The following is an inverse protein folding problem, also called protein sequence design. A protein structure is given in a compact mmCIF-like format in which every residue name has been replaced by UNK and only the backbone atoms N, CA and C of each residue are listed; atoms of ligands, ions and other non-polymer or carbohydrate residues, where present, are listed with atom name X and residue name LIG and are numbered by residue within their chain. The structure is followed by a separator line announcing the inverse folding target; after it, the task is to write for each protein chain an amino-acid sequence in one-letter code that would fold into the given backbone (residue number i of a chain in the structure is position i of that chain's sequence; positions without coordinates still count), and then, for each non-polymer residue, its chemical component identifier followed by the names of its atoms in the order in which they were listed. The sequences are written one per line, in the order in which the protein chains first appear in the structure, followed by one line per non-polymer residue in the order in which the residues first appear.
data_IF_387596363008
#
_entry.id   IF_387596363008
#
_cell.length_a   1.000
_cell.length_b   1.000
_cell.length_c   1.000
_cell.angle_alpha   90.00
_cell.angle_beta   90.00
_cell.angle_gamma   90.00
#
_symmetry.space_group_name_H-M   'P 1'
#
loop_
_entity.id
_entity.type
_entity.pdbx_description
1 polymer ?
#
# COMPACT_ATOMS: atom_id res chain seq x y z
N UNK A 1 -9.42 -2.74 21.93
CA UNK A 1 -9.32 -2.84 20.35
C UNK A 1 -8.64 -3.33 19.49
N UNK A 2 -8.14 -5.04 19.01
CA UNK A 2 -7.44 -4.97 18.31
C UNK A 2 -7.09 -4.60 17.16
N UNK A 3 -6.85 -2.97 16.89
CA UNK A 3 -6.44 -1.98 15.36
C UNK A 3 -6.15 -2.91 13.86
N UNK A 4 -5.07 -4.02 14.46
CA UNK A 4 -4.36 -4.51 13.22
C UNK A 4 -5.11 -5.83 13.07
N UNK A 5 -5.92 -6.57 13.93
CA UNK A 5 -6.86 -7.76 13.47
C UNK A 5 -8.34 -6.63 12.80
N UNK A 6 -8.60 -6.10 12.98
CA UNK A 6 -9.89 -5.08 12.12
C UNK A 6 -9.29 -4.63 10.82
N UNK A 7 -7.73 -4.28 10.91
CA UNK A 7 -7.42 -4.02 9.40
C UNK A 7 -6.81 -5.47 8.64
N UNK A 8 -6.52 -6.46 9.27
CA UNK A 8 -6.81 -7.35 8.62
C UNK A 8 -8.01 -8.03 8.14
N UNK A 9 -9.38 -8.20 8.54
CA UNK A 9 -10.57 -8.24 8.14
C UNK A 9 -10.88 -7.00 7.20
N UNK A 10 -10.58 -5.69 7.02
CA UNK A 10 -10.91 -4.88 6.34
C UNK A 10 -10.10 -5.45 4.76
N UNK A 11 -8.87 -5.62 5.14
CA UNK A 11 -7.85 -5.89 3.74
C UNK A 11 -8.32 -7.67 3.11
N UNK A 12 -9.24 -8.43 3.88
CA UNK A 12 -9.75 -10.03 3.53
C UNK A 12 -10.75 -9.54 2.57
N UNK A 13 -11.41 -8.23 2.73
CA UNK A 13 -12.35 -8.02 1.40
C UNK A 13 -12.05 -7.52 0.36
N UNK A 14 -11.36 -6.50 0.73
CA UNK A 14 -10.31 -6.20 -0.44
C UNK A 14 -10.00 -7.29 -1.22
N UNK A 15 -8.84 -8.19 -1.07
CA UNK A 15 -8.37 -9.47 -1.51
C UNK A 15 -9.93 -10.03 -1.95
N UNK A 16 -10.64 -10.28 -1.73
CA UNK A 16 -11.99 -11.53 -1.89
C UNK A 16 -12.77 -10.36 -2.94
N UNK A 17 -12.54 -9.35 -3.55
CA UNK A 17 -12.68 -8.74 -4.81
C UNK A 17 -12.06 -9.41 -6.03
N UNK A 18 -10.77 -9.84 -5.76
CA UNK A 18 -10.12 -10.14 -7.06
C UNK A 18 -9.35 -9.27 -7.57
N UNK A 19 -9.82 -8.08 -7.41
CA UNK A 19 -8.88 -6.99 -8.63
C UNK A 19 -7.80 -6.04 -7.77
N UNK A 20 -7.18 -6.96 -7.04
CA UNK A 20 -6.26 -6.89 -5.75
C UNK A 20 -4.83 -7.42 -6.14
N UNK A 21 -3.85 -6.87 -6.41
CA UNK A 21 -2.64 -7.38 -6.15
C UNK A 21 -1.48 -7.95 -4.95
N UNK A 22 -2.01 -6.46 -4.03
CA UNK A 22 -1.81 -6.52 -2.99
C UNK A 22 -2.26 -5.56 -1.85
N UNK A 23 -2.01 -6.30 -0.40
CA UNK A 23 -2.79 -5.24 0.67
C UNK A 23 -1.60 -5.56 1.50
N UNK A 24 -1.22 -4.01 1.91
CA UNK A 24 0.14 -4.00 2.85
C UNK A 24 -0.85 -2.63 3.85
N UNK A 25 0.02 -3.37 5.13
CA UNK A 25 -0.93 -2.33 6.33
C UNK A 25 1.02 -1.42 6.27
N UNK A 26 0.44 -0.27 6.48
CA UNK A 26 1.12 0.97 6.61
C UNK A 26 0.98 1.96 7.80
N UNK A 27 1.86 2.62 8.04
CA UNK A 27 1.78 3.16 9.28
C UNK A 27 2.89 2.87 10.49
N UNK A 28 2.73 3.04 11.70
CA UNK A 28 3.63 2.42 13.27
C UNK A 28 3.07 1.34 13.17
N UNK A 29 1.75 0.83 12.89
CA UNK A 29 1.34 -0.43 13.06
C UNK A 29 2.00 -1.28 11.94
N UNK A 30 1.94 -1.20 10.98
CA UNK A 30 3.12 -2.14 9.83
C UNK A 30 4.24 -2.47 10.42
N UNK A 31 5.07 -0.98 10.96
CA UNK A 31 6.50 -1.06 11.18
C UNK A 31 6.77 -1.92 12.74
N UNK A 32 5.63 -2.42 13.02
CA UNK A 32 5.17 -3.34 14.42
C UNK A 32 5.81 -2.25 15.78
N UNK A 33 5.52 -0.64 15.25
CA UNK A 33 5.44 0.15 16.49
C UNK A 33 4.65 0.98 17.01
N UNK A 34 3.19 0.36 16.55
CA UNK A 34 1.91 0.52 16.88
C UNK A 34 1.61 1.04 18.57
N UNK A 35 0.83 1.36 18.81
CA UNK A 35 0.57 1.84 20.26
C UNK A 35 -1.20 2.42 20.65
N UNK A 36 -1.57 2.64 21.68
CA UNK A 36 -3.16 2.51 21.32
C UNK A 36 -3.38 3.97 20.64
N UNK A 37 -2.31 4.68 20.21
CA UNK A 37 -3.10 6.52 19.81
C UNK A 37 -2.71 5.97 18.17
N UNK A 38 -2.21 4.98 17.62
CA UNK A 38 -1.44 5.03 16.50
C UNK A 38 -2.80 4.63 15.33
N UNK A 39 -2.71 5.57 14.51
CA UNK A 39 -3.89 5.44 13.29
C UNK A 39 -3.56 4.24 12.44
N UNK A 40 -4.68 3.53 11.60
CA UNK A 40 -4.72 2.50 11.00
C UNK A 40 -4.74 3.10 9.50
N UNK A 41 -3.80 2.44 8.55
CA UNK A 41 -3.39 2.42 7.20
C UNK A 41 -3.40 1.23 6.53
N UNK A 42 -4.00 1.53 5.41
CA UNK A 42 -3.96 0.69 4.47
C UNK A 42 -3.36 1.25 3.05
N UNK A 43 -2.38 0.37 2.27
CA UNK A 43 -2.15 0.15 1.43
C UNK A 43 -2.87 -0.77 0.06
N UNK A 44 -3.53 -0.31 -0.85
CA UNK A 44 -4.33 -1.50 -1.60
C UNK A 44 -3.60 -1.27 -3.46
N UNK A 45 -3.21 -2.29 -3.83
CA UNK A 45 -2.36 -2.41 -4.86
C UNK A 45 -3.69 -3.24 -5.91
N UNK A 46 -4.27 -2.12 -6.83
CA UNK A 46 -5.35 -2.52 -7.99
C UNK A 46 -4.54 -3.14 -9.12
N UNK A 47 -5.23 -4.22 -9.09
CA UNK A 47 -4.48 -4.58 -10.65
C UNK A 47 -5.32 -3.88 -11.93
N UNK A 48 -6.57 -3.46 -11.72
CA UNK A 48 -7.20 -2.25 -12.82
C UNK A 48 -7.83 -1.19 -12.00
N UNK A 49 -7.81 -0.04 -12.39
CA UNK A 49 -8.64 1.12 -11.85
C UNK A 49 -9.70 0.42 -10.86
N UNK A 50 -10.26 0.64 -9.79
CA UNK A 50 -11.74 0.68 -9.16
C UNK A 50 -12.43 1.50 -9.38
N UNK A 51 -13.58 0.92 -9.43
CA UNK A 51 -14.51 2.12 -9.23
C UNK A 51 -15.05 2.40 -7.90
N UNK A 52 -16.19 3.76 -7.93
CA UNK A 52 -16.13 3.83 -6.28
C UNK A 52 -17.58 2.50 -5.28
N UNK A 53 -17.93 1.89 -6.20
CA UNK A 53 -18.63 0.80 -5.51
C UNK A 53 -17.90 -0.41 -5.28
N UNK A 54 -16.22 -0.97 -5.73
CA UNK A 54 -15.55 -1.85 -5.66
C UNK A 54 -15.00 -1.15 -3.99
N UNK A 55 -14.69 0.19 -4.46
CA UNK A 55 -13.80 0.87 -3.30
C UNK A 55 -14.88 1.14 -1.96
N UNK A 56 -16.29 1.07 -1.63
CA UNK A 56 -16.95 0.93 -0.70
C UNK A 56 -17.16 -0.14 -0.35
N UNK A 57 -17.19 -1.51 -1.20
CA UNK A 57 -17.42 -2.52 -1.03
C UNK A 57 -17.10 -3.19 0.13
N UNK A 58 -15.63 -2.76 0.41
CA UNK A 58 -15.10 -3.91 1.77
C UNK A 58 -15.86 -3.27 3.03
N UNK A 59 -15.86 -1.83 3.15
CA UNK A 59 -16.00 -1.55 4.49
C UNK A 59 -17.87 -1.97 4.15
N UNK A 60 -18.49 -1.64 3.70
CA UNK A 60 -19.79 -2.40 3.43
C UNK A 60 -20.40 -4.35 3.83
N UNK A 61 -19.06 -4.67 3.24
CA UNK A 61 -19.35 -6.39 3.41
C UNK A 61 -18.44 -6.25 5.02
N UNK A 62 -18.05 -5.19 5.94
CA UNK A 62 -18.62 -5.37 7.13
C UNK A 62 -19.52 -4.52 8.23
N UNK A 63 -20.30 -3.98 7.48
CA UNK A 63 -21.08 -3.33 8.37
C UNK A 63 -20.69 -2.28 8.77
N UNK A 64 -19.69 -1.43 7.65
CA UNK A 64 -19.14 -0.33 8.08
C UNK A 64 -19.52 0.87 7.17
N UNK A 65 -18.73 1.92 7.50
CA UNK A 65 -19.63 3.49 6.67
C UNK A 65 -17.95 4.01 6.01
N UNK A 66 -18.02 4.45 4.83
CA UNK A 66 -17.26 4.92 4.04
C UNK A 66 -17.26 6.66 4.20
N UNK A 67 -16.99 7.24 5.58
CA UNK A 67 -16.64 8.38 5.92
C UNK A 67 -16.08 9.37 5.06
N UNK A 68 -14.91 9.31 3.89
CA UNK A 68 -14.88 10.43 3.20
C UNK A 68 -14.23 9.30 2.51
N UNK A 69 -14.48 9.40 0.74
CA UNK A 69 -14.07 9.37 -0.56
C UNK A 69 -13.74 10.26 -1.55
N UNK A 70 -12.88 10.09 -1.71
CA UNK A 70 -11.96 10.92 -2.39
C UNK A 70 -11.66 10.86 -3.88
N UNK A 71 -11.76 11.91 -4.86
CA UNK A 71 -11.15 11.91 -6.21
C UNK A 71 -9.86 11.30 -6.80
N UNK A 72 -9.82 10.32 -7.75
CA UNK A 72 -8.75 9.86 -8.08
C UNK A 72 -7.07 11.07 -7.85
N UNK A 73 -7.01 11.39 -7.62
CA UNK A 73 -5.02 12.33 -7.13
C UNK A 73 -4.35 11.61 -8.61
N UNK A 74 -4.08 12.88 -9.22
CA UNK A 74 -3.27 12.80 -10.52
C UNK A 74 -2.02 13.01 -10.20
N UNK A 75 -1.48 13.94 -9.63
CA UNK A 75 -0.55 14.18 -9.10
C UNK A 75 0.52 12.92 -8.09
N UNK A 76 -0.45 12.54 -7.28
CA UNK A 76 0.15 11.40 -6.85
C UNK A 76 -0.40 9.89 -7.18
N UNK A 77 -1.01 9.96 -7.90
CA UNK A 77 -1.49 8.85 -8.57
C UNK A 77 -2.71 7.46 -7.46
N UNK A 78 -3.18 8.58 -6.76
CA UNK A 78 -3.43 7.81 -5.26
C UNK A 78 -5.34 7.50 -5.44
N UNK A 79 -5.69 6.75 -5.23
CA UNK A 79 -6.96 6.57 -4.71
C UNK A 79 -7.67 6.68 -2.98
N UNK A 80 -8.01 7.31 -2.74
CA UNK A 80 -7.83 8.00 -1.04
C UNK A 80 -9.79 7.56 -0.67
N UNK A 81 -9.64 7.07 0.72
CA UNK A 81 -10.97 6.31 1.09
C UNK A 81 -10.66 6.77 2.91
N UNK A 82 -11.50 7.47 3.29
CA UNK A 82 -11.33 6.87 5.17
C UNK A 82 -12.72 6.37 5.28
N UNK A 83 -12.24 5.24 6.22
CA UNK A 83 -13.60 4.04 6.59
C UNK A 83 -13.86 3.87 8.18
N UNK A 84 -14.71 3.78 8.58
CA UNK A 84 -15.08 3.10 9.51
C UNK A 84 -15.63 1.89 9.51
N UNK A 85 -14.79 0.48 10.24
CA UNK A 85 -15.10 -0.57 10.38
C UNK A 85 -15.07 -0.43 11.72
N UNK A 86 -16.23 -1.77 12.35
CA UNK A 86 -16.23 -2.34 13.68
C UNK A 86 -15.59 -1.14 14.47
N UNK A 87 -16.33 -0.11 14.61
CA UNK A 87 -15.69 0.79 15.52
C UNK A 87 -13.97 1.65 15.40
N UNK A 88 -13.54 0.68 14.76
CA UNK A 88 -11.82 1.80 14.17
C UNK A 88 -11.94 2.58 12.88
N UNK A 89 -11.09 3.50 13.15
CA UNK A 89 -10.94 4.46 11.76
C UNK A 89 -9.94 3.74 10.78
N UNK A 90 -9.83 4.00 9.43
CA UNK A 90 -9.00 3.35 8.61
C UNK A 90 -9.15 4.11 7.30
N UNK A 91 -7.38 4.66 6.94
CA UNK A 91 -7.39 5.55 6.17
C UNK A 91 -6.72 4.29 5.03
N UNK A 92 -7.36 4.60 3.89
CA UNK A 92 -6.54 3.44 2.92
C UNK A 92 -6.64 4.33 1.74
N UNK A 93 -5.11 4.22 1.32
CA UNK A 93 -4.78 4.67 -0.11
C UNK A 93 -4.64 3.98 -1.21
N UNK A 94 -4.73 3.95 -2.28
CA UNK A 94 -5.46 2.93 -3.51
C UNK A 94 -4.16 3.20 -4.41
N UNK A 95 -3.61 2.36 -5.03
CA UNK A 95 -2.58 2.68 -6.25
C UNK A 95 -2.40 1.54 -7.16
N UNK A 96 -2.95 1.86 -8.42
CA UNK A 96 -2.57 0.83 -9.41
C UNK A 96 -1.33 0.28 -9.20
N UNK A 97 -1.17 -1.20 -9.40
CA UNK A 97 0.06 -1.96 -9.36
C UNK A 97 1.28 -1.65 -10.59
N UNK A 98 0.71 -1.17 -11.86
CA UNK A 98 1.35 -0.69 -12.61
C UNK A 98 2.14 0.68 -12.59
N UNK A 99 1.40 1.10 -11.58
CA UNK A 99 2.62 2.81 -11.11
C UNK A 99 3.12 2.05 -10.18
N UNK A 100 3.02 1.50 -9.59
CA UNK A 100 4.10 0.75 -8.05
C UNK A 100 5.17 0.36 -8.72
N UNK A 101 5.03 -0.78 -9.86
CA UNK A 101 6.15 -1.62 -10.70
C UNK A 101 6.97 -0.22 -11.43
N UNK A 102 6.46 0.83 -11.84
CA UNK A 102 7.12 1.91 -12.73
C UNK A 102 7.84 2.35 -11.70
N UNK A 103 7.23 2.81 -10.43
CA UNK A 103 8.20 3.72 -9.41
C UNK A 103 9.20 3.00 -8.81
N UNK A 104 9.41 1.52 -8.67
CA UNK A 104 10.28 0.44 -8.69
C UNK A 104 11.43 0.26 -9.20
N UNK A 105 10.74 0.30 -10.90
CA UNK A 105 11.96 0.33 -11.82
C UNK A 105 12.62 1.95 -12.16
N UNK A 106 11.71 2.97 -11.60
CA UNK A 106 12.67 4.51 -12.01
C UNK A 106 13.27 4.63 -10.50
N UNK A 107 13.82 3.78 -10.06
CA UNK A 107 14.38 3.94 -8.34
C UNK A 107 15.96 4.24 -8.75
N UNK A 108 16.28 3.29 -10.33
CA UNK A 108 17.97 3.56 -10.81
C UNK A 108 17.91 5.27 -11.09
N UNK A 109 17.06 5.60 -11.57
CA UNK A 109 17.27 7.40 -12.07
C UNK A 109 17.54 8.50 -11.28
N UNK A 110 18.16 9.53 -11.38
CA UNK A 110 19.17 10.24 -10.50
C UNK A 110 18.28 10.67 -10.01
N UNK A 111 18.06 10.83 -8.60
CA UNK A 111 17.47 11.38 -7.38
C UNK A 111 16.13 12.28 -7.74
N UNK A 112 14.70 10.73 -7.81
CA UNK A 112 13.65 11.11 -7.89
C UNK A 112 13.31 12.20 -6.48
N UNK A 113 13.19 12.94 -6.79
CA UNK A 113 12.74 14.09 -5.79
C UNK A 113 11.48 14.26 -5.43
N UNK A 114 10.46 13.67 -5.87
CA UNK A 114 9.29 13.63 -5.62
C UNK A 114 8.95 12.83 -4.12
N UNK A 115 8.84 13.44 -3.08
CA UNK A 115 8.48 13.26 -1.82
C UNK A 115 7.71 12.12 -1.66
N UNK A 116 6.23 11.81 -2.23
CA UNK A 116 5.65 11.45 -1.84
C UNK A 116 5.63 9.78 -2.45
N UNK A 117 6.33 9.99 -3.58
CA UNK A 117 6.92 8.55 -4.11
C UNK A 117 8.12 7.99 -3.38
N UNK A 118 9.15 8.53 -2.67
CA UNK A 118 10.03 8.48 -1.16
C UNK A 118 8.55 7.58 -0.41
N UNK A 119 8.04 8.80 0.60
CA UNK A 119 7.00 7.91 1.50
C UNK A 119 6.52 6.92 0.91
N UNK A 120 5.80 6.45 -0.04
CA UNK A 120 5.46 5.47 -0.51
C UNK A 120 6.08 3.68 -0.27
N UNK A 121 7.44 4.49 -1.03
CA UNK A 121 8.67 3.21 -1.26
C UNK A 121 8.93 2.81 0.11
N UNK A 122 8.86 3.88 1.13
CA UNK A 122 9.54 3.69 2.71
C UNK A 122 7.94 2.65 3.36
N UNK A 123 6.47 3.31 2.91
CA UNK A 123 5.45 2.33 3.08
C UNK A 123 5.73 0.72 2.51
N UNK A 124 5.60 0.96 1.57
CA UNK A 124 6.04 -0.55 0.83
C UNK A 124 7.08 -1.47 1.22
N UNK A 125 8.46 -0.88 1.80
CA UNK A 125 9.48 -1.55 2.59
C UNK A 125 9.50 -1.56 3.72
N UNK A 126 8.40 -0.67 4.78
CA UNK A 126 8.94 -1.47 5.98
C UNK A 126 7.04 -1.64 6.48
N UNK A 127 6.57 -2.05 5.83
CA UNK A 127 5.20 -2.47 6.12
C UNK A 127 4.87 -3.83 6.23
N UNK A 128 3.74 -4.15 6.65
CA UNK A 128 3.51 -5.58 6.57
C UNK A 128 2.52 -6.12 5.85
N UNK A 129 2.73 -6.68 4.68
CA UNK A 129 2.30 -7.73 3.54
C UNK A 129 1.24 -8.39 4.07
N UNK A 130 -0.52 -8.03 4.38
CA UNK A 130 -1.52 -8.53 4.57
C UNK A 130 -1.45 -9.79 3.24
N UNK A 131 -1.50 -9.14 2.63
CA UNK A 131 -1.65 -10.48 0.85
C UNK A 131 -1.29 -10.18 -0.10
N UNK A 132 -0.66 -11.20 -0.95
CA UNK A 132 -0.57 -10.71 -2.34
C UNK A 132 -0.55 -12.19 -3.18
N UNK A 133 -1.47 -11.44 -4.20
CA UNK A 133 -1.75 -12.14 -5.47
C UNK A 133 -0.43 -13.00 -5.92
N UNK A 134 -0.86 -14.26 -6.71
CA UNK A 134 0.17 -14.43 -7.59
C UNK A 134 0.09 -13.80 -8.98
N UNK A 135 0.97 -13.03 -9.19
CA UNK A 135 1.25 -12.15 -10.44
C UNK A 135 1.12 -13.70 -11.55
N UNK A 136 0.02 -13.99 -12.20
CA UNK A 136 0.37 -14.57 -14.20
C UNK A 136 1.62 -14.48 -14.60
N UNK A 137 2.37 -15.17 -14.12
CA UNK A 137 3.72 -15.38 -15.49
C UNK A 137 3.44 -15.15 -16.47
N UNK A 138 3.56 -13.56 -16.88
CA UNK A 138 4.28 -13.24 -18.17
C UNK A 138 5.51 -13.73 -18.19
N UNK A 139 5.77 -14.69 -19.12
CA UNK A 139 7.31 -14.70 -18.99
C UNK A 139 7.69 -14.41 -19.98
N UNK A 140 7.97 -12.66 -19.88
CA UNK A 140 9.48 -12.24 -20.35
C UNK A 140 9.88 -12.61 -19.59
N UNK A 141 11.24 -12.84 -19.94
CA UNK A 141 12.70 -13.29 -19.20
C UNK A 141 13.01 -11.39 -18.53
N UNK A 142 13.07 -11.46 -17.87
CA UNK A 142 13.85 -10.70 -16.54
C UNK A 142 15.01 -10.65 -17.08
N UNK A 143 15.69 -9.70 -17.64
CA UNK A 143 17.28 -10.00 -16.75
C UNK A 143 17.53 -10.04 -14.89
N UNK A 144 18.65 -10.81 -14.88
CA UNK A 144 19.33 -11.82 -13.45
C UNK A 144 19.06 -10.02 -12.65
N UNK A 145 18.63 -10.09 -11.51
CA UNK A 145 18.90 -9.30 -10.41
C UNK A 145 20.47 -9.20 -10.14
N UNK A 146 21.41 -8.71 -10.85
CA UNK A 146 22.40 -8.31 -9.93
C UNK A 146 22.48 -7.79 -8.67
N UNK A 147 23.01 -9.04 -7.82
CA UNK A 147 22.96 -8.69 -6.39
C UNK A 147 23.83 -7.63 -6.08
N UNK A 148 23.71 -6.33 -5.95
CA UNK A 148 24.22 -5.16 -6.11
C UNK A 148 24.56 -5.42 -3.92
N UNK A 149 25.16 -5.82 -3.44
CA UNK A 149 24.97 -5.59 -2.54
C UNK A 149 26.01 -4.38 -1.89
N UNK A 150 24.91 -3.71 -1.20
CA UNK A 150 25.41 -1.98 -0.86
C UNK A 150 25.71 -2.43 0.32
N UNK A 151 27.33 -2.15 0.69
CA UNK A 151 28.47 -1.69 1.45
C UNK A 151 28.56 -0.12 1.68
N UNK A 152 27.89 -0.02 2.99
CA UNK A 152 27.81 1.43 3.51
C UNK A 152 29.52 1.37 4.29
N UNK A 153 29.97 2.59 3.26
CA UNK A 153 31.33 3.04 4.16
C UNK A 153 31.01 3.93 4.82
N UNK A 154 31.35 4.47 6.01
CA UNK A 154 31.49 5.82 6.45
C UNK A 154 32.07 6.74 5.93
N UNK A 155 32.09 7.54 5.77
CA UNK A 155 33.07 9.18 5.32
C UNK A 155 33.54 9.56 6.48
N UNK A 156 35.33 9.72 6.41
CA UNK A 156 36.03 9.93 6.97
C UNK A 156 35.85 11.28 8.13
N UNK A 157 35.62 11.37 8.95
CA UNK A 157 35.48 12.39 9.94
C UNK A 157 37.18 13.21 9.54
N UNK A 158 36.78 14.37 9.01
CA UNK A 158 38.21 15.05 9.09
C UNK A 158 37.97 16.61 10.30
#
# INVERSE_FOLDING_TARGET
MDKRHVARRLADRYVAMGNVSAVVLGGSLGRGRGDEVSDVELDIDWQRQPSDAQRKAPASALKGDVTSLWPYDADDGEWSEDVRVLGVDVTVSGFAADEVDRWIASLAAPRDLYLVRQMRMSAIQEGEVFSTAKRGSQTGAAPEPTRAVWRWSPLPVS
#
